data_IF_914167898997
#
_entry.id   IF_914167898997
#
_cell.length_a   1.000
_cell.length_b   1.000
_cell.length_c   1.000
_cell.angle_alpha   90.00
_cell.angle_beta   90.00
_cell.angle_gamma   90.00
#
_symmetry.space_group_name_H-M   'P 1'
#
loop_
_entity.id
_entity.type
_entity.pdbx_description
1 polymer ?
#
# COMPACT_ATOMS: atom_id res chain seq x y z
N UNK A 1 -33.08 -36.52 -42.39
CA UNK A 1 -33.75 -35.54 -41.98
C UNK A 1 -32.34 -35.05 -41.32
N UNK A 2 -31.65 -33.90 -41.21
CA UNK A 2 -30.50 -33.11 -41.12
C UNK A 2 -30.70 -32.42 -39.97
N UNK A 3 -29.50 -33.12 -38.46
CA UNK A 3 -29.58 -32.06 -37.10
C UNK A 3 -28.62 -31.33 -37.39
N UNK A 4 -29.13 -29.94 -37.41
CA UNK A 4 -28.41 -28.94 -37.73
C UNK A 4 -27.57 -28.60 -35.76
N UNK A 5 -26.38 -28.55 -36.06
CA UNK A 5 -25.13 -28.43 -34.75
C UNK A 5 -25.47 -26.82 -34.43
N UNK A 6 -25.99 -26.61 -33.63
CA UNK A 6 -25.78 -24.92 -32.74
C UNK A 6 -24.37 -24.97 -32.11
N UNK A 7 -23.22 -24.13 -33.23
CA UNK A 7 -21.86 -24.28 -32.57
C UNK A 7 -22.22 -22.70 -32.50
N UNK A 8 -22.10 -22.92 -30.88
CA UNK A 8 -21.94 -21.06 -29.85
C UNK A 8 -20.62 -21.04 -30.28
N UNK A 9 -20.60 -19.70 -31.00
CA UNK A 9 -19.42 -19.07 -31.25
C UNK A 9 -18.28 -19.12 -29.57
N UNK A 10 -17.71 -19.51 -28.65
CA UNK A 10 -16.98 -18.75 -28.02
C UNK A 10 -15.85 -17.98 -28.00
N UNK A 11 -16.86 -16.65 -27.76
CA UNK A 11 -15.75 -15.62 -27.75
C UNK A 11 -15.20 -15.62 -26.42
N UNK A 12 -13.51 -15.87 -26.93
CA UNK A 12 -12.57 -15.40 -25.93
C UNK A 12 -13.23 -14.27 -25.24
N UNK A 13 -13.29 -14.04 -23.89
CA UNK A 13 -13.59 -12.78 -23.38
C UNK A 13 -11.93 -12.08 -23.30
N UNK A 14 -11.83 -11.02 -24.54
CA UNK A 14 -10.08 -10.45 -24.57
C UNK A 14 -10.03 -9.47 -22.98
N UNK A 15 -9.52 -10.02 -22.53
CA UNK A 15 -9.24 -9.63 -21.39
C UNK A 15 -8.99 -8.23 -20.93
N UNK A 16 -9.89 -7.86 -20.24
CA UNK A 16 -10.04 -6.46 -20.24
C UNK A 16 -8.52 -6.17 -19.60
N UNK A 17 -7.17 -5.57 -20.46
CA UNK A 17 -5.96 -5.26 -20.02
C UNK A 17 -6.21 -4.92 -18.49
N UNK A 18 -4.73 -5.12 -17.51
CA UNK A 18 -4.95 -4.65 -16.31
C UNK A 18 -4.78 -3.17 -16.13
N UNK A 19 -5.42 -3.05 -15.17
CA UNK A 19 -5.73 -1.06 -15.25
C UNK A 19 -4.63 -0.73 -13.93
N UNK A 20 -3.73 0.09 -14.21
CA UNK A 20 -2.55 -0.16 -13.50
C UNK A 20 -2.94 1.80 -12.69
N UNK A 21 -3.98 1.86 -13.23
CA UNK A 21 -4.93 3.28 -12.13
C UNK A 21 -4.02 4.69 -12.24
N UNK A 22 -3.10 4.86 -13.48
CA UNK A 22 -2.31 6.27 -14.17
C UNK A 22 -3.07 6.76 -14.79
N UNK A 23 -2.96 7.89 -14.67
CA UNK A 23 -3.61 9.52 -15.09
C UNK A 23 -2.13 9.68 -15.78
N UNK A 24 -2.25 10.83 -17.13
CA UNK A 24 -1.34 11.47 -17.75
C UNK A 24 -1.15 13.07 -16.88
N UNK A 25 -0.92 13.02 -15.79
CA UNK A 25 -0.87 13.94 -15.17
C UNK A 25 -0.21 13.79 -13.69
N UNK A 26 0.76 14.66 -12.75
CA UNK A 26 0.85 14.16 -11.77
C UNK A 26 0.23 15.42 -10.52
N UNK A 27 0.40 14.87 -9.96
CA UNK A 27 0.43 15.94 -8.53
C UNK A 27 1.29 15.35 -7.60
N UNK A 28 2.09 16.87 -7.28
CA UNK A 28 2.72 16.61 -5.88
C UNK A 28 2.13 17.15 -4.70
N UNK A 29 2.38 16.21 -3.62
CA UNK A 29 1.62 16.44 -2.02
C UNK A 29 2.50 15.50 -1.24
N UNK A 30 2.90 16.79 -0.30
CA UNK A 30 3.33 16.31 1.07
C UNK A 30 5.12 15.85 0.30
N UNK A 31 5.61 16.77 -0.50
CA UNK A 31 6.73 16.67 -1.33
C UNK A 31 7.11 14.98 -2.15
N UNK A 32 5.82 14.12 -2.19
CA UNK A 32 6.28 13.10 -3.19
C UNK A 32 5.18 13.50 -4.52
N UNK A 33 5.61 12.48 -5.78
CA UNK A 33 4.43 12.81 -6.79
C UNK A 33 3.92 11.34 -7.17
N UNK A 34 2.55 11.33 -7.08
CA UNK A 34 1.98 10.57 -7.67
C UNK A 34 1.10 10.76 -8.72
N UNK A 35 0.90 9.96 -9.75
CA UNK A 35 0.44 9.65 -11.11
C UNK A 35 -0.84 8.71 -11.20
N UNK A 36 -1.42 8.34 -10.15
CA UNK A 36 -2.44 7.44 -9.61
C UNK A 36 -3.91 8.08 -9.45
N UNK A 37 -5.22 7.84 -10.42
CA UNK A 37 -6.02 8.59 -9.96
C UNK A 37 -6.54 8.56 -8.10
N UNK A 38 -6.42 7.15 -7.88
CA UNK A 38 -6.68 7.41 -6.46
C UNK A 38 -5.18 7.36 -5.64
N UNK A 39 -4.84 7.92 -4.46
CA UNK A 39 -3.49 7.51 -3.82
C UNK A 39 -3.58 8.05 -1.96
N UNK A 40 -3.61 7.82 -1.53
CA UNK A 40 -3.50 7.39 0.48
C UNK A 40 -2.55 8.53 0.83
N UNK A 41 -2.21 9.54 1.45
CA UNK A 41 -1.51 10.31 2.10
C UNK A 41 -1.82 10.06 3.80
N UNK A 42 -0.69 10.24 4.57
CA UNK A 42 -0.71 10.39 6.04
C UNK A 42 -0.30 11.54 6.83
N UNK A 43 -0.77 12.40 7.49
CA UNK A 43 -0.20 13.88 7.76
C UNK A 43 -0.34 13.88 8.84
N UNK A 44 -0.07 14.45 9.85
CA UNK A 44 -0.17 15.24 11.32
C UNK A 44 -1.43 16.11 11.36
N UNK A 45 -2.34 16.08 12.56
CA UNK A 45 -3.38 17.51 12.70
C UNK A 45 -2.55 18.61 12.69
N UNK A 46 -3.29 19.73 11.65
CA UNK A 46 -2.78 21.19 11.47
C UNK A 46 -1.68 21.13 10.32
N UNK A 47 -1.23 19.91 10.29
CA UNK A 47 0.35 19.85 8.88
C UNK A 47 -0.45 20.54 7.62
N UNK A 48 0.59 21.67 7.59
CA UNK A 48 0.45 22.69 5.88
C UNK A 48 1.45 21.69 5.31
N UNK A 49 0.44 21.11 3.84
CA UNK A 49 1.22 20.79 3.09
C UNK A 49 1.23 21.35 1.38
N UNK A 50 2.02 21.68 0.99
CA UNK A 50 1.50 21.96 -0.89
C UNK A 50 1.40 21.00 -1.56
N UNK A 51 0.46 21.50 -2.57
CA UNK A 51 -0.18 20.74 -3.41
C UNK A 51 0.25 21.43 -4.94
N UNK A 52 0.30 20.76 -5.95
CA UNK A 52 1.42 20.87 -6.81
C UNK A 52 0.18 20.41 -8.25
N UNK A 53 -0.26 20.65 -8.76
CA UNK A 53 -0.74 19.71 -10.29
C UNK A 53 0.44 19.69 -11.46
N UNK A 54 1.25 18.92 -12.19
CA UNK A 54 2.21 18.31 -13.06
C UNK A 54 1.75 18.04 -13.94
N UNK A 55 2.23 18.74 -15.40
CA UNK A 55 1.47 17.86 -16.78
C UNK A 55 0.24 18.65 -16.83
N UNK A 56 0.25 18.62 -18.35
CA UNK A 56 -1.36 19.47 -18.45
C UNK A 56 -1.30 20.83 -18.18
N UNK A 57 -0.34 21.75 -18.93
CA UNK A 57 0.18 23.60 -18.75
C UNK A 57 -1.42 24.04 -19.19
N UNK A 58 -1.91 24.12 -19.95
CA UNK A 58 -3.23 24.60 -20.36
C UNK A 58 -4.62 24.04 -19.93
N UNK A 59 -4.60 23.28 -19.20
CA UNK A 59 -5.95 22.78 -18.90
C UNK A 59 -6.24 23.56 -17.63
N UNK A 60 -7.84 24.28 -17.63
CA UNK A 60 -7.69 24.45 -16.18
C UNK A 60 -7.95 23.52 -14.83
N UNK A 61 -8.03 23.64 -13.79
CA UNK A 61 -7.72 22.58 -12.82
C UNK A 61 -8.76 23.32 -11.54
N UNK A 62 -9.68 22.34 -11.48
CA UNK A 62 -10.18 22.69 -10.11
C UNK A 62 -10.00 22.16 -9.01
N UNK A 63 -9.57 22.46 -7.64
CA UNK A 63 -9.22 21.33 -6.87
C UNK A 63 -10.16 21.85 -5.56
N UNK A 64 -10.74 20.68 -4.79
CA UNK A 64 -12.01 20.50 -3.62
C UNK A 64 -11.00 19.54 -1.94
N UNK A 65 -11.36 20.30 -1.61
CA UNK A 65 -11.25 19.40 -0.26
C UNK A 65 -12.66 19.23 0.51
N UNK A 66 -12.83 17.98 1.12
CA UNK A 66 -14.04 17.68 1.97
C UNK A 66 -13.68 18.25 3.07
N UNK A 67 -12.51 18.58 3.73
CA UNK A 67 -12.15 19.42 5.00
C UNK A 67 -11.00 20.02 5.54
N UNK A 68 -10.42 20.50 6.16
CA UNK A 68 -9.06 21.01 5.94
C UNK A 68 -9.18 22.33 5.39
N UNK A 69 -8.09 23.42 5.16
CA UNK A 69 -7.90 25.23 4.71
C UNK A 69 -7.12 24.82 3.45
N UNK A 70 -8.21 25.07 2.08
CA UNK A 70 -7.28 24.67 0.84
C UNK A 70 -7.22 26.13 0.75
N UNK A 71 -6.44 26.72 0.19
CA UNK A 71 -5.77 27.94 -0.68
C UNK A 71 -4.66 27.83 -1.37
N UNK A 72 -5.48 28.44 -2.94
CA UNK A 72 -4.98 29.16 -3.69
C UNK A 72 -3.24 29.53 -3.80
N UNK A 73 -2.35 29.16 -3.57
CA UNK A 73 -1.02 30.36 -3.50
C UNK A 73 -0.33 30.84 -4.84
N UNK A 74 -0.72 30.38 -6.01
CA UNK A 74 -0.05 30.27 -7.47
C UNK A 74 -0.77 29.53 -8.35
N UNK A 75 -0.32 29.73 -9.57
CA UNK A 75 -0.45 29.35 -11.27
C UNK A 75 -0.50 27.62 -10.30
N UNK A 76 -1.33 26.66 -10.55
CA UNK A 76 -1.76 25.19 -10.32
C UNK A 76 -0.92 24.94 -9.01
N UNK A 77 -1.05 25.61 -7.92
CA UNK A 77 -0.31 25.71 -7.00
C UNK A 77 -1.06 25.43 -5.62
N UNK A 78 -1.27 24.98 -4.46
CA UNK A 78 -1.97 25.59 -3.63
C UNK A 78 -1.58 24.70 -2.24
N UNK A 79 -2.04 25.32 -0.66
CA UNK A 79 -1.71 24.83 0.18
C UNK A 79 -2.85 24.73 0.92
N UNK A 80 -2.59 23.18 1.26
CA UNK A 80 -3.84 22.68 2.32
C UNK A 80 -3.29 22.12 3.56
N UNK A 81 -4.20 22.60 4.57
CA UNK A 81 -3.78 23.00 6.04
C UNK A 81 -4.62 21.68 6.74
N UNK A 82 -3.96 20.25 7.42
CA UNK A 82 -4.80 19.02 7.69
C UNK A 82 -5.60 19.88 8.73
N UNK A 83 -7.10 19.24 9.13
CA UNK A 83 -8.28 19.47 10.00
C UNK A 83 -7.22 19.14 11.67
N UNK A 84 -7.43 19.52 12.79
CA UNK A 84 -7.13 18.87 13.78
C UNK A 84 -7.39 17.88 14.09
N UNK A 85 -8.74 17.52 14.32
CA UNK A 85 -9.43 16.14 14.11
C UNK A 85 -8.66 14.84 13.25
N UNK A 86 -8.44 13.64 13.94
CA UNK A 86 -7.78 12.77 12.97
C UNK A 86 -8.99 11.81 12.15
N UNK A 87 -9.10 11.90 11.17
CA UNK A 87 -10.24 11.14 10.18
C UNK A 87 -9.45 11.14 8.48
N UNK A 88 -10.78 11.11 7.52
CA UNK A 88 -10.84 10.78 6.24
C UNK A 88 -10.90 12.11 5.60
N UNK A 89 -10.11 12.87 5.13
CA UNK A 89 -10.04 14.07 4.40
C UNK A 89 -10.13 14.29 2.85
N UNK A 90 -10.33 13.66 2.37
CA UNK A 90 -10.24 13.55 0.24
C UNK A 90 -9.95 14.25 -0.35
N UNK A 91 -9.15 15.14 -0.71
CA UNK A 91 -8.67 15.65 -1.80
C UNK A 91 -8.69 15.38 -3.26
N UNK A 92 -9.76 15.98 -4.03
CA UNK A 92 -10.38 15.89 -5.74
C UNK A 92 -9.74 17.09 -6.37
N UNK A 93 -9.08 16.49 -7.14
CA UNK A 93 -7.79 16.85 -8.47
C UNK A 93 -8.66 16.84 -9.93
N UNK A 94 -9.42 17.71 -10.09
CA UNK A 94 -10.35 17.56 -11.10
C UNK A 94 -9.73 18.41 -12.59
N UNK A 95 -9.13 17.93 -13.71
CA UNK A 95 -8.55 19.29 -14.49
C UNK A 95 -9.67 19.15 -16.17
N UNK A 96 -9.68 20.33 -16.14
CA UNK A 96 -11.37 20.77 -17.28
C UNK A 96 -11.59 18.82 -18.48
N UNK A 97 -10.66 18.53 -18.44
CA UNK A 97 -10.67 17.51 -19.57
C UNK A 97 -9.96 16.63 -19.53
N UNK A 98 -10.15 16.01 -18.40
CA UNK A 98 -9.02 14.97 -17.84
C UNK A 98 -10.34 14.16 -16.76
N UNK A 99 -9.23 13.20 -16.35
CA UNK A 99 -9.81 12.25 -15.51
C UNK A 99 -8.89 12.46 -14.24
N UNK A 100 -10.57 12.52 -12.66
CA UNK A 100 -9.64 12.96 -11.91
C UNK A 100 -9.29 12.23 -11.02
N UNK A 101 -8.54 12.85 -9.88
CA UNK A 101 -7.25 12.33 -9.02
C UNK A 101 -8.28 12.46 -7.41
N UNK A 102 -8.05 11.22 -7.13
CA UNK A 102 -8.84 12.10 -5.43
C UNK A 102 -6.92 11.48 -4.73
N UNK A 103 -6.64 12.20 -3.68
CA UNK A 103 -6.23 12.31 -2.96
C UNK A 103 -6.76 11.91 -1.33
N UNK A 104 -6.79 10.52 -0.64
CA UNK A 104 -7.44 10.16 0.62
C UNK A 104 -6.16 10.70 1.13
N UNK A 105 -6.50 12.05 2.06
CA UNK A 105 -5.85 12.52 2.97
C UNK A 105 -6.10 11.65 4.44
N UNK A 106 -5.60 11.27 4.75
CA UNK A 106 -5.92 10.74 6.24
C UNK A 106 -5.01 11.57 7.35
N UNK A 107 -5.67 12.23 8.70
CA UNK A 107 -5.13 12.80 9.77
C UNK A 107 -4.87 11.65 10.62
N UNK A 108 -3.55 11.61 11.32
CA UNK A 108 -3.37 10.50 12.27
C UNK A 108 -3.56 11.08 13.73
N UNK A 109 -3.74 10.11 14.42
CA UNK A 109 -3.41 10.43 15.76
C UNK A 109 -2.17 10.35 16.39
N UNK A 110 -1.72 11.63 17.17
CA UNK A 110 -0.44 11.69 17.55
C UNK A 110 0.00 10.42 18.36
N UNK A 111 1.16 10.19 18.32
CA UNK A 111 1.85 9.00 19.19
C UNK A 111 2.18 9.68 20.73
N UNK A 112 1.80 11.05 20.72
CA UNK A 112 1.89 11.42 22.56
C UNK A 112 0.73 10.59 23.19
N UNK A 113 -0.40 10.34 22.45
CA UNK A 113 -1.31 9.62 23.22
C UNK A 113 -1.67 8.17 23.46
N UNK A 114 -0.27 7.84 23.50
CA UNK A 114 -0.12 6.25 23.90
C UNK A 114 0.52 6.62 25.11
N UNK A 115 -0.12 5.64 25.79
CA UNK A 115 -0.30 5.91 27.39
C UNK A 115 0.20 4.31 28.24
N UNK A 116 1.19 4.21 28.42
CA UNK A 116 1.33 2.69 28.82
C UNK A 116 1.46 1.19 27.46
N UNK A 117 1.68 1.86 26.84
CA UNK A 117 1.70 0.98 25.29
C UNK A 117 0.18 1.12 24.88
N UNK A 118 -0.69 1.85 24.98
CA UNK A 118 -1.88 1.71 24.65
C UNK A 118 -2.40 2.88 24.11
N UNK A 119 -3.33 2.84 23.27
CA UNK A 119 -3.61 4.00 22.44
C UNK A 119 -5.84 3.85 22.65
N UNK A 120 -6.33 4.41 23.65
CA UNK A 120 -6.91 4.28 24.13
C UNK A 120 -7.47 2.75 24.29
N UNK A 121 -8.43 1.90 24.14
CA UNK A 121 -8.20 0.37 24.71
C UNK A 121 -7.59 -0.62 23.30
N UNK A 122 -6.76 -0.05 22.55
CA UNK A 122 -6.32 -0.91 21.56
C UNK A 122 -4.49 -0.88 22.00
N UNK A 123 -3.72 -2.03 21.99
CA UNK A 123 -2.78 -2.64 22.63
C UNK A 123 -1.41 -1.84 21.17
N UNK A 124 -0.84 -1.25 21.23
CA UNK A 124 0.54 -0.80 20.60
C UNK A 124 1.70 -1.38 20.85
N UNK A 125 2.45 -1.12 22.21
CA UNK A 125 3.19 -1.94 22.69
C UNK A 125 4.49 -0.84 22.43
N UNK A 126 5.61 -1.04 22.67
CA UNK A 126 6.67 -0.13 22.93
C UNK A 126 7.72 -0.03 21.79
N UNK A 127 8.13 1.25 21.37
CA UNK A 127 9.06 1.29 20.02
C UNK A 127 10.46 1.21 20.85
N UNK A 128 11.56 0.50 20.52
CA UNK A 128 12.60 0.68 20.71
C UNK A 128 13.01 2.03 20.80
N UNK A 129 13.45 2.58 22.02
CA UNK A 129 14.19 4.17 22.56
C UNK A 129 15.32 4.29 21.94
N UNK A 130 16.23 3.73 21.09
CA UNK A 130 17.19 4.17 19.84
C UNK A 130 16.99 3.61 18.39
N UNK A 131 16.40 4.06 17.90
CA UNK A 131 16.91 3.30 16.41
C UNK A 131 17.95 3.09 16.15
N UNK A 132 17.68 1.61 15.39
CA UNK A 132 18.61 0.32 14.47
C UNK A 132 20.06 1.02 14.08
N UNK A 133 20.80 1.49 14.80
CA UNK A 133 22.33 1.65 14.15
C UNK A 133 22.12 3.22 13.99
N UNK A 134 21.33 3.89 14.20
CA UNK A 134 21.29 5.36 14.55
C UNK A 134 20.70 5.60 13.20
N UNK A 135 19.50 4.70 12.45
CA UNK A 135 19.02 4.91 11.27
C UNK A 135 17.74 5.66 11.38
N UNK A 136 16.97 6.65 10.79
CA UNK A 136 16.07 7.66 11.06
C UNK A 136 14.68 6.89 10.93
N UNK A 137 15.17 5.84 9.70
CA UNK A 137 13.71 4.94 9.43
C UNK A 137 13.04 3.81 10.28
N UNK A 138 14.13 4.11 12.24
CA UNK A 138 13.69 3.23 13.00
C UNK A 138 13.16 4.15 14.40
N UNK A 139 13.03 5.75 13.95
CA UNK A 139 12.20 6.61 14.86
C UNK A 139 10.87 5.87 14.70
N UNK A 140 10.28 6.25 15.98
CA UNK A 140 8.88 6.06 16.47
C UNK A 140 7.94 6.21 15.35
N UNK A 141 6.84 6.32 15.03
CA UNK A 141 6.21 6.92 13.94
C UNK A 141 5.64 8.25 14.60
N UNK A 142 5.63 9.58 14.32
CA UNK A 142 5.09 10.81 15.19
C UNK A 142 3.46 10.34 15.19
N UNK A 143 2.83 9.60 14.16
CA UNK A 143 1.13 9.47 14.43
C UNK A 143 0.66 8.48 14.15
N UNK A 144 -0.40 7.52 14.01
CA UNK A 144 -1.37 6.53 13.52
C UNK A 144 -2.73 6.92 13.26
N UNK A 145 -2.68 5.76 11.90
CA UNK A 145 -4.04 6.48 11.53
C UNK A 145 -5.32 5.25 12.33
N UNK A 146 -5.99 6.45 12.05
CA UNK A 146 -7.10 5.71 13.48
C UNK A 146 -8.36 4.87 12.26
N UNK A 147 -8.29 3.91 12.12
CA UNK A 147 -9.20 2.86 11.25
C UNK A 147 -10.62 2.42 12.05
N UNK A 148 -11.34 2.57 11.65
CA UNK A 148 -12.92 1.75 11.61
C UNK A 148 -13.48 1.25 10.87
N UNK A 149 -14.17 0.25 11.03
CA UNK A 149 -15.06 -0.89 10.11
C UNK A 149 -15.42 -0.28 8.63
N UNK A 150 -15.76 0.81 8.75
CA UNK A 150 -16.16 1.47 7.34
C UNK A 150 -15.49 1.92 6.45
N UNK A 151 -13.79 1.88 7.13
CA UNK A 151 -12.09 2.34 6.15
C UNK A 151 -12.16 1.09 6.09
N UNK A 152 -12.35 0.24 6.27
CA UNK A 152 -12.06 -1.29 5.50
C UNK A 152 -11.60 -1.20 3.85
N UNK A 153 -12.53 -0.67 3.20
CA UNK A 153 -12.67 -0.74 1.84
C UNK A 153 -12.09 0.72 1.52
N UNK A 154 -11.54 1.29 1.91
CA UNK A 154 -10.95 3.24 1.73
C UNK A 154 -9.70 2.69 1.06
N UNK A 155 -9.82 3.04 -0.65
CA UNK A 155 -8.70 2.81 -1.15
C UNK A 155 -7.27 3.45 -1.00
N UNK A 156 -6.20 2.89 -0.44
CA UNK A 156 -5.21 3.71 -0.38
C UNK A 156 -3.96 3.87 -1.95
N UNK A 157 -4.60 3.01 -2.60
CA UNK A 157 -3.83 3.29 -4.12
C UNK A 157 -5.01 2.53 -5.08
N UNK A 158 -5.11 2.78 -6.56
CA UNK A 158 -5.94 1.95 -7.05
C UNK A 158 -6.41 0.34 -6.99
N UNK A 159 -5.31 -0.31 -6.60
CA UNK A 159 -5.69 -1.71 -6.52
C UNK A 159 -5.33 -2.05 -4.95
N UNK A 160 -5.23 -1.28 -3.84
CA UNK A 160 -5.02 -1.91 -2.33
C UNK A 160 -5.89 -0.67 -1.78
N UNK A 161 -6.61 -1.61 -0.65
CA UNK A 161 -7.18 -0.65 0.66
C UNK A 161 -6.43 -0.58 2.06
N UNK A 162 -7.16 0.18 2.40
CA UNK A 162 -6.56 0.20 4.00
C UNK A 162 -6.78 -1.04 4.65
N UNK A 163 -7.63 -1.82 4.63
CA UNK A 163 -8.15 -2.70 5.67
C UNK A 163 -6.78 -4.34 5.41
N UNK A 164 -6.62 -3.96 4.17
CA UNK A 164 -5.15 -5.36 3.79
C UNK A 164 -4.13 -4.93 5.00
N UNK A 165 -4.07 -3.72 4.95
CA UNK A 165 -2.90 -3.50 5.85
C UNK A 165 -2.91 -3.85 7.38
N UNK A 166 -4.04 -3.99 8.06
CA UNK A 166 -4.76 -3.86 9.34
C UNK A 166 -3.63 -4.79 9.92
N UNK A 167 -3.37 -4.70 11.87
CA UNK A 167 -2.59 -5.78 12.25
C UNK A 167 -3.76 -6.33 12.78
N UNK A 168 -3.38 -8.12 12.54
CA UNK A 168 -4.41 -9.29 12.95
C UNK A 168 -4.64 -9.27 14.86
N UNK A 169 -3.81 -8.52 15.60
CA UNK A 169 -4.67 -8.30 16.86
C UNK A 169 -5.89 -7.91 17.07
N UNK A 170 -6.55 -8.52 18.60
CA UNK A 170 -7.62 -7.81 18.76
C UNK A 170 -8.57 -7.79 17.79
N UNK A 171 -8.77 -8.79 16.84
CA UNK A 171 -9.95 -8.97 15.86
C UNK A 171 -11.47 -8.75 16.05
N UNK A 172 -11.69 -8.26 17.28
CA UNK A 172 -13.13 -7.40 17.38
C UNK A 172 -12.87 -6.31 18.32
N UNK A 173 -12.27 -5.97 18.12
CA UNK A 173 -11.91 -4.21 18.83
C UNK A 173 -11.59 -3.43 17.50
N UNK A 174 -12.67 -2.30 17.93
CA UNK A 174 -12.36 -1.03 17.37
C UNK A 174 -12.59 0.58 17.77
N UNK A 175 -11.35 1.56 17.71
CA UNK A 175 -10.89 1.66 15.78
C UNK A 175 -9.48 0.69 16.53
N UNK A 176 -9.16 0.60 15.18
CA UNK A 176 -7.51 -0.25 15.22
C UNK A 176 -6.33 1.18 15.13
N UNK A 177 -5.48 1.12 14.81
CA UNK A 177 -4.31 1.76 14.77
C UNK A 177 -3.49 1.29 13.99
N UNK A 178 -2.98 2.11 12.57
CA UNK A 178 -2.28 1.37 11.51
C UNK A 178 -1.11 2.30 11.75
N UNK A 179 -0.27 2.14 11.46
CA UNK A 179 1.24 3.20 10.55
C UNK A 179 1.46 2.31 9.34
N UNK A 180 1.39 3.05 8.09
CA UNK A 180 1.43 3.12 7.18
C UNK A 180 2.41 3.74 6.00
N UNK A 181 3.49 3.21 5.14
CA UNK A 181 3.98 4.48 4.73
C UNK A 181 3.46 4.27 3.09
N UNK A 182 3.48 5.19 2.20
CA UNK A 182 3.35 5.68 1.21
C UNK A 182 3.78 4.94 0.14
N UNK A 183 5.43 5.09 0.38
CA UNK A 183 6.36 4.52 -0.28
C UNK A 183 6.48 2.88 -0.61
N UNK A 184 6.13 2.30 0.42
CA UNK A 184 5.29 0.66 0.55
C UNK A 184 3.84 0.75 -0.11
N UNK A 185 3.35 1.18 0.15
CA UNK A 185 1.86 1.50 -1.20
C UNK A 185 2.00 1.87 -2.45
N UNK A 186 3.02 2.86 -3.07
CA UNK A 186 3.46 3.23 -4.22
C UNK A 186 4.30 2.25 -5.12
N UNK A 187 5.24 1.17 -4.55
CA UNK A 187 6.19 0.14 -4.23
C UNK A 187 4.98 -1.16 -4.95
N UNK A 188 3.95 -1.52 -4.22
CA UNK A 188 2.92 -2.74 -4.47
C UNK A 188 2.49 -2.16 -5.92
N UNK A 189 2.00 -0.87 -5.42
CA UNK A 189 1.55 -0.78 -7.45
C UNK A 189 2.34 -1.30 -8.08
N UNK A 190 3.71 -0.64 -8.17
CA UNK A 190 4.38 -0.97 -9.54
C UNK A 190 5.32 -2.24 -9.38
N UNK A 191 5.03 -3.26 -8.44
CA UNK A 191 5.59 -4.26 -8.73
C UNK A 191 3.93 -5.35 -9.04
N UNK A 192 2.93 -4.63 -8.95
CA UNK A 192 1.83 -5.12 -9.34
C UNK A 192 1.46 -5.07 -11.40
N UNK A 193 2.03 -3.90 -11.34
CA UNK A 193 2.15 -3.49 -12.56
C UNK A 193 3.12 -4.50 -13.38
N UNK A 194 3.59 -4.62 -13.20
CA UNK A 194 5.16 -5.39 -13.53
C UNK A 194 4.92 -6.96 -13.88
N UNK A 195 4.21 -7.29 -12.13
CA UNK A 195 3.25 -8.79 -12.75
C UNK A 195 2.61 -8.85 -13.75
N UNK A 196 1.63 -7.81 -13.55
CA UNK A 196 0.84 -8.17 -15.07
C UNK A 196 1.42 -7.88 -16.44
N UNK A 197 2.12 -7.37 -15.97
CA UNK A 197 3.13 -6.55 -17.67
C UNK A 197 4.07 -8.36 -18.13
N UNK A 198 3.98 -8.99 -16.75
CA UNK A 198 4.55 -10.53 -17.53
C UNK A 198 3.92 -11.53 -17.86
N UNK A 199 2.49 -10.94 -17.31
CA UNK A 199 1.58 -12.29 -17.83
C UNK A 199 1.25 -12.74 -17.02
N UNK A 200 1.15 -12.46 -15.36
CA UNK A 200 0.74 -12.89 -14.60
C UNK A 200 -0.42 -12.05 -13.90
N UNK A 201 -1.59 -12.53 -14.47
CA UNK A 201 -2.93 -11.62 -14.23
C UNK A 201 -3.31 -11.69 -12.66
N UNK A 202 -3.46 -10.15 -12.17
CA UNK A 202 -4.08 -10.50 -10.69
C UNK A 202 -4.24 -9.01 -10.37
N UNK A 203 -5.40 -8.92 -9.99
CA UNK A 203 -6.18 -7.05 -9.45
C UNK A 203 -5.38 -6.74 -8.30
N UNK A 204 -4.70 -7.72 -7.47
CA UNK A 204 -4.28 -7.03 -6.30
C UNK A 204 -3.69 -8.06 -5.46
N UNK A 205 -2.68 -8.07 -4.93
CA UNK A 205 -1.75 -9.22 -3.95
C UNK A 205 -2.74 -9.26 -2.45
N UNK A 206 -2.84 -10.22 -2.40
CA UNK A 206 -3.37 -10.99 -0.56
C UNK A 206 -2.14 -9.79 0.09
N UNK A 207 -2.31 -8.88 0.87
CA UNK A 207 -1.86 -8.89 2.09
C UNK A 207 -1.62 -9.34 3.34
N UNK A 208 -1.03 -10.96 3.37
CA UNK A 208 -0.94 -11.70 4.09
C UNK A 208 -0.58 -11.19 5.85
N UNK A 209 0.18 -10.16 5.55
CA UNK A 209 0.70 -9.30 6.33
C UNK A 209 1.24 -8.11 6.39
N UNK A 210 0.40 -6.93 6.77
CA UNK A 210 0.88 -5.67 6.58
C UNK A 210 1.54 -4.82 7.82
N UNK A 211 0.83 -4.27 8.66
CA UNK A 211 1.39 -3.34 9.66
C UNK A 211 1.27 -4.31 11.36
N UNK A 212 2.33 -4.24 11.60
CA UNK A 212 2.00 -5.08 13.01
C UNK A 212 2.37 -3.81 14.26
N UNK A 213 1.61 -4.15 15.32
CA UNK A 213 2.39 -3.35 16.29
C UNK A 213 3.72 -3.72 17.19
N UNK A 214 4.05 -3.02 17.93
CA UNK A 214 5.11 -3.61 18.29
C UNK A 214 4.94 -4.83 19.36
N UNK A 215 3.71 -4.76 20.43
CA UNK A 215 3.20 -5.17 21.22
C UNK A 215 2.97 -6.69 20.61
N UNK A 216 2.42 -6.66 19.06
CA UNK A 216 1.49 -7.85 18.19
C UNK A 216 3.33 -8.76 17.79
N UNK A 217 4.11 -8.02 17.00
CA UNK A 217 4.96 -8.37 16.14
C UNK A 217 5.86 -8.78 17.67
N UNK A 218 6.03 -8.99 18.64
CA UNK A 218 6.88 -9.42 19.80
C UNK A 218 5.86 -10.40 20.40
N UNK A 219 4.92 -10.45 20.10
CA UNK A 219 3.86 -11.44 20.85
C UNK A 219 3.86 -13.16 19.61
N UNK A 220 4.14 -12.88 18.17
CA UNK A 220 4.35 -13.77 17.24
C UNK A 220 5.40 -13.99 17.47
N UNK A 221 7.26 -13.88 17.92
CA UNK A 221 8.28 -14.33 18.14
C UNK A 221 9.24 -13.61 17.09
N UNK A 222 8.33 -12.35 16.20
CA UNK A 222 9.77 -11.66 15.77
C UNK A 222 10.29 -10.65 16.33
N UNK A 223 11.60 -10.10 15.29
CA UNK A 223 12.90 -9.01 16.12
C UNK A 223 12.09 -7.62 15.99
N UNK A 224 12.11 -6.52 16.84
CA UNK A 224 12.14 -5.66 17.71
C UNK A 224 12.43 -4.53 16.35
N UNK A 225 13.13 -5.04 15.49
CA UNK A 225 13.22 -4.09 14.43
C UNK A 225 13.09 -4.38 12.94
N UNK A 226 12.06 -5.22 13.22
CA UNK A 226 10.99 -5.65 11.80
C UNK A 226 10.26 -4.67 11.08
N UNK A 227 10.50 -4.54 9.71
CA UNK A 227 9.26 -3.11 9.34
C UNK A 227 8.07 -3.41 9.06
N UNK A 228 7.73 -4.31 9.18
CA UNK A 228 6.06 -3.96 9.58
C UNK A 228 5.72 -3.35 10.66
N UNK A 229 6.46 -3.36 11.46
CA UNK A 229 6.28 -2.48 12.82
C UNK A 229 6.41 -0.43 12.59
N UNK A 230 7.06 -0.32 11.49
CA UNK A 230 7.16 0.78 11.51
C UNK A 230 5.80 1.23 9.58
N UNK A 231 5.34 0.21 9.48
CA UNK A 231 4.37 0.31 8.13
C UNK A 231 5.17 0.34 6.97
N UNK A 232 6.29 -0.32 6.72
CA UNK A 232 7.18 -0.20 5.77
C UNK A 232 7.46 -1.20 4.76
N UNK A 233 6.72 -2.53 5.61
CA UNK A 233 6.53 -3.83 4.83
C UNK A 233 5.26 -4.47 4.78
N UNK A 234 4.90 -5.78 3.70
CA UNK A 234 4.27 -6.32 3.50
C UNK A 234 4.17 -8.28 2.87
N UNK A 235 3.83 -8.96 3.38
CA UNK A 235 4.37 -10.35 3.13
C UNK A 235 2.90 -10.81 2.15
N UNK A 236 3.32 -10.58 0.89
CA UNK A 236 2.53 -10.10 -0.03
C UNK A 236 2.18 -12.29 -0.99
N UNK A 237 1.37 -12.22 -1.70
CA UNK A 237 1.11 -13.43 -2.17
C UNK A 237 0.23 -13.17 -3.68
N UNK A 238 -0.23 -13.84 -4.61
CA UNK A 238 -0.70 -13.89 -5.90
C UNK A 238 -1.82 -14.93 -5.49
N UNK A 239 -2.89 -14.45 -5.26
CA UNK A 239 -4.56 -15.69 -5.41
C UNK A 239 -5.56 -14.91 -5.85
N UNK A 240 -6.06 -15.55 -7.06
CA UNK A 240 -6.77 -15.00 -8.06
C UNK A 240 -7.67 -15.77 -7.78
N UNK A 241 -8.32 -17.58 -7.29
CA UNK A 241 -8.79 -17.89 -6.99
C UNK A 241 -9.46 -17.50 -5.59
N UNK A 242 -9.40 -17.09 -5.07
CA UNK A 242 -9.74 -16.65 -4.10
C UNK A 242 -9.87 -17.52 -2.58
N UNK A 243 -8.87 -18.84 -2.70
CA UNK A 243 -8.77 -20.02 -1.36
C UNK A 243 -7.94 -19.48 -0.48
N UNK A 244 -7.46 -18.31 -0.29
CA UNK A 244 -6.50 -18.09 0.45
C UNK A 244 -4.83 -18.58 0.42
N UNK A 245 -4.85 -19.11 -0.53
CA UNK A 245 -3.09 -19.44 -0.88
C UNK A 245 -2.47 -18.84 -1.87
N UNK A 246 -1.24 -18.64 -1.98
CA UNK A 246 -0.37 -18.80 -3.05
C UNK A 246 -0.90 -19.77 -4.61
N UNK A 247 -1.32 -19.28 -5.59
CA UNK A 247 -1.48 -19.55 -6.82
C UNK A 247 -0.28 -20.77 -7.29
N UNK A 248 -0.47 -21.94 -7.73
CA UNK A 248 0.52 -22.48 -8.58
C UNK A 248 0.93 -21.87 -9.71
N UNK A 249 1.80 -20.43 -9.96
CA UNK A 249 2.41 -19.75 -10.47
C UNK A 249 3.42 -20.61 -11.56
N UNK A 250 4.36 -21.67 -11.41
CA UNK A 250 5.02 -22.58 -12.28
C UNK A 250 4.36 -23.28 -12.86
N UNK A 251 2.86 -24.17 -12.36
CA UNK A 251 1.85 -24.71 -12.97
C UNK A 251 2.29 -26.12 -13.09
N UNK A 252 3.33 -26.72 -11.91
CA UNK A 252 3.85 -28.00 -11.75
C UNK A 252 2.61 -28.52 -10.83
N UNK A 253 2.03 -28.23 -10.30
CA UNK A 253 0.41 -28.61 -9.67
C UNK A 253 0.95 -28.66 -8.17
N UNK A 254 1.96 -28.00 -7.70
CA UNK A 254 2.27 -27.74 -6.23
C UNK A 254 2.72 -26.27 -5.72
N UNK A 255 1.25 -26.23 -4.78
CA UNK A 255 1.63 -24.80 -3.88
C UNK A 255 3.38 -24.92 -2.91
N UNK A 256 4.40 -23.86 -3.43
CA UNK A 256 5.42 -24.56 -2.63
C UNK A 256 6.16 -22.92 -2.61
N UNK A 257 7.63 -23.40 -2.29
CA UNK A 257 8.47 -21.95 -2.42
C UNK A 257 8.85 -21.83 -3.44
N UNK A 258 8.64 -22.60 -4.42
CA UNK A 258 9.06 -21.93 -6.06
C UNK A 258 7.86 -21.33 -7.35
N UNK A 259 6.67 -20.93 -6.50
CA UNK A 259 6.13 -19.79 -7.11
C UNK A 259 6.19 -18.75 -6.23
N UNK A 260 6.93 -18.78 -4.78
CA UNK A 260 6.85 -17.61 -4.48
C UNK A 260 8.37 -16.84 -4.78
N UNK A 261 9.23 -17.71 -5.76
CA UNK A 261 10.19 -17.40 -6.34
C UNK A 261 9.68 -17.14 -7.39
N UNK A 262 9.11 -17.28 -8.38
CA UNK A 262 8.56 -16.58 -9.70
C UNK A 262 8.26 -14.76 -8.83
N UNK A 263 7.02 -14.67 -8.57
CA UNK A 263 7.13 -13.51 -7.55
C UNK A 263 8.49 -12.73 -7.23
N UNK A 264 9.26 -13.88 -5.93
CA UNK A 264 10.76 -12.91 -6.09
C UNK A 264 11.70 -12.51 -7.21
N UNK A 265 11.46 -13.29 -8.09
CA UNK A 265 12.36 -12.75 -9.13
C UNK A 265 11.85 -11.62 -10.71
N UNK A 266 10.85 -12.00 -10.54
CA UNK A 266 10.43 -10.61 -11.14
C UNK A 266 10.39 -9.29 -10.70
N UNK A 267 10.43 -9.47 -9.52
CA UNK A 267 10.97 -8.31 -8.40
C UNK A 267 12.45 -7.58 -8.54
N UNK A 268 13.14 -8.73 -8.30
CA UNK A 268 14.34 -8.45 -8.51
C UNK A 268 14.70 -7.99 -9.84
N UNK A 269 14.26 -8.42 -10.45
CA UNK A 269 14.76 -8.00 -12.04
C UNK A 269 13.88 -6.62 -12.01
N UNK A 270 13.10 -6.37 -11.61
CA UNK A 270 12.07 -4.79 -11.79
C UNK A 270 13.31 -3.80 -10.88
N UNK A 271 13.85 -4.24 -9.50
CA UNK A 271 14.73 -3.17 -8.91
C UNK A 271 15.90 -2.57 -9.63
N UNK A 272 16.86 -3.80 -10.67
CA UNK A 272 17.99 -3.82 -11.33
C UNK A 272 17.87 -2.41 -12.28
N UNK A 273 16.09 -2.35 -13.02
CA UNK A 273 16.24 -0.79 -13.90
C UNK A 273 16.83 0.42 -13.44
N UNK A 274 17.67 0.65 -13.79
CA UNK A 274 17.61 2.31 -13.82
C UNK A 274 16.85 2.98 -12.98
N UNK A 275 15.30 3.28 -13.37
CA UNK A 275 14.23 3.68 -13.33
C UNK A 275 13.72 3.31 -11.59
N UNK A 276 14.05 2.71 -11.28
CA UNK A 276 13.43 1.50 -9.80
C UNK A 276 14.42 1.69 -9.13
N UNK A 277 15.37 1.74 -8.77
CA UNK A 277 16.63 1.73 -7.78
C UNK A 277 16.30 2.28 -6.74
N UNK A 278 14.85 3.50 -6.95
CA UNK A 278 14.76 3.68 -5.42
C UNK A 278 13.86 2.84 -4.79
N UNK A 279 13.35 2.20 -5.70
CA UNK A 279 12.19 1.03 -5.17
C UNK A 279 13.40 -0.08 -4.12
N UNK A 280 14.78 0.31 -4.06
CA UNK A 280 15.62 -0.56 -3.17
C UNK A 280 14.99 -0.94 -1.97
N UNK A 281 15.10 -2.03 -1.11
CA UNK A 281 14.82 -2.53 -0.20
C UNK A 281 15.04 -3.95 0.65
N UNK A 282 13.94 -4.24 1.18
CA UNK A 282 14.38 -5.33 1.59
C UNK A 282 13.24 -6.66 0.93
N UNK A 283 13.79 -7.76 0.65
CA UNK A 283 13.33 -8.74 0.18
C UNK A 283 13.30 -9.99 0.61
N UNK A 284 11.85 -10.77 0.80
CA UNK A 284 12.20 -12.11 1.44
C UNK A 284 11.57 -13.18 0.90
N UNK A 285 11.96 -14.59 0.54
CA UNK A 285 11.39 -15.47 0.30
C UNK A 285 11.22 -16.58 1.33
N UNK A 286 9.86 -16.90 1.73
CA UNK A 286 9.07 -17.50 3.02
C UNK A 286 8.29 -18.72 1.77
N UNK A 287 8.94 -20.06 2.82
CA UNK A 287 8.52 -21.33 2.60
C UNK A 287 7.24 -21.30 3.03
N UNK A 288 6.17 -22.92 2.63
CA UNK A 288 4.67 -23.03 3.57
C UNK A 288 5.01 -23.20 4.47
N UNK A 289 4.13 -23.13 5.43
CA UNK A 289 3.81 -23.89 7.15
C UNK A 289 2.31 -24.19 6.80
N UNK A 290 2.46 -25.84 8.66
CA UNK A 290 0.77 -25.65 8.74
C UNK A 290 -0.25 -24.85 8.13
N UNK A 291 -0.11 -23.50 8.54
CA UNK A 291 -1.13 -22.63 8.66
C UNK A 291 -0.74 -21.44 7.84
N UNK A 292 -0.31 -21.55 6.65
CA UNK A 292 0.30 -20.54 5.36
C UNK A 292 0.69 -20.98 4.37
N UNK A 293 0.48 -20.49 3.53
CA UNK A 293 0.84 -20.83 1.76
C UNK A 293 2.76 -20.35 2.15
N UNK A 294 3.30 -20.43 1.13
CA UNK A 294 4.65 -19.68 0.19
C UNK A 294 4.26 -18.45 0.61
N UNK A 295 5.28 -17.28 0.40
CA UNK A 295 4.81 -15.74 0.13
C UNK A 295 6.12 -15.28 0.00
N UNK A 296 6.11 -13.96 -0.62
CA UNK A 296 7.23 -12.85 -0.26
C UNK A 296 7.15 -11.85 0.62
N UNK A 297 8.33 -11.49 1.52
CA UNK A 297 7.85 -10.63 1.96
C UNK A 297 8.69 -9.10 1.49
N UNK A 298 8.33 -8.06 1.02
CA UNK A 298 8.54 -6.65 0.77
C UNK A 298 8.58 -5.33 1.31
N UNK A 299 9.61 -4.75 1.67
CA UNK A 299 9.77 -3.73 2.09
C UNK A 299 10.23 -2.27 1.60
N UNK A 300 10.37 -1.15 1.82
CA UNK A 300 10.35 -0.08 1.49
C UNK A 300 11.51 0.97 2.85
N UNK A 301 12.42 -0.30 2.99
CA UNK A 301 13.73 0.56 3.96
C UNK A 301 14.57 1.79 3.15
N UNK A 302 14.81 1.40 1.77
CA UNK A 302 15.79 1.98 1.15
C UNK A 302 17.17 1.94 0.97
N UNK A 303 17.08 0.79 1.25
CA UNK A 303 18.49 -0.27 0.98
C UNK A 303 18.20 -1.81 1.21
N UNK A 304 19.39 -2.19 0.41
CA UNK A 304 18.83 -3.81 -0.07
C UNK A 304 18.80 -4.50 1.47
N UNK A 305 17.93 -5.72 1.62
CA UNK A 305 18.36 -6.53 2.65
C UNK A 305 18.11 -8.14 1.43
N UNK A 306 18.32 -9.35 1.96
CA UNK A 306 17.43 -10.45 1.56
C UNK A 306 17.94 -11.74 2.50
N UNK A 307 16.91 -12.53 2.21
CA UNK A 307 16.86 -13.30 3.00
C UNK A 307 16.45 -14.65 2.41
N UNK A 308 15.89 -15.63 2.93
CA UNK A 308 15.09 -17.02 2.14
C UNK A 308 15.11 -17.95 3.88
N UNK A 309 13.96 -18.56 4.17
CA UNK A 309 13.30 -18.71 4.92
C UNK A 309 12.36 -20.04 4.55
N UNK A 310 13.39 -21.23 4.26
CA UNK A 310 12.97 -22.23 4.18
C UNK A 310 11.59 -23.08 4.39
#
# INVERSE_FOLDING_TARGET
>A
MAALLLTIPFTPNLSAGFEDGRLDYTVQFNGKRVDWHSFAFFVMPGEITPLRVLGQPDAEVTVTATGGELSLIGDRRWQWQAPDEPGLYPITIQPADGRPMTLNVLTKVPSSEVEDGWLGEYRIGEYPVKPLRGNPIYLPPPGKIEVWPEMMELPVSPNFTLGQFLCKQQPDHWPKYLVLREALVAKLEIILAEVNRRGIHTDSFVIMSGHRTPWYNQAIGNGRFSRHVWGGAADIFIDTNGDGRMDDLNGDGRIDMRDAQILLDIIEDLYETRKHQRLHGGLGLYGPRPHRGPFVHVDARGHEARWTVP
#
